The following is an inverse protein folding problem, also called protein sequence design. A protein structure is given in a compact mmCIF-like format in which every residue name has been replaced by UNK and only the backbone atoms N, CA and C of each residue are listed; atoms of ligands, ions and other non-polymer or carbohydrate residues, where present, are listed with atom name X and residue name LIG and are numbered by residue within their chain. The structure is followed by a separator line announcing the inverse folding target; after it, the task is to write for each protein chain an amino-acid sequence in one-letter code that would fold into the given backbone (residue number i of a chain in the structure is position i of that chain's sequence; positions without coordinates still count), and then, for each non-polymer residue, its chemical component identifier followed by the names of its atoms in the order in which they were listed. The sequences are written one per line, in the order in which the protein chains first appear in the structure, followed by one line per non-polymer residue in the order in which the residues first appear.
data_IF_960210187463
#
_entry.id   IF_960210187463
#
_cell.length_a   1.000
_cell.length_b   1.000
_cell.length_c   1.000
_cell.angle_alpha   90.00
_cell.angle_beta   90.00
_cell.angle_gamma   90.00
#
_symmetry.space_group_name_H-M   'P 1'
#
loop_
_entity.id
_entity.type
_entity.pdbx_description
1 polymer ?
#
# COMPACT_ATOMS: atom_id res chain seq x y z
N UNK A 1 9.07 21.89 18.88
CA UNK A 1 10.00 22.01 19.48
C UNK A 1 9.93 23.66 20.41
N UNK A 2 9.82 24.74 19.84
CA UNK A 2 9.95 26.05 19.98
C UNK A 2 8.90 26.07 21.08
N UNK A 3 7.41 25.04 20.58
CA UNK A 3 6.37 25.14 21.79
C UNK A 3 6.62 25.23 22.79
N UNK A 4 6.91 23.89 23.02
CA UNK A 4 7.15 22.60 23.75
C UNK A 4 8.50 24.03 24.95
N UNK A 5 9.55 24.27 24.38
CA UNK A 5 10.65 25.28 25.21
C UNK A 5 10.08 26.57 26.03
N UNK A 6 8.89 27.10 24.92
CA UNK A 6 8.41 27.95 25.80
C UNK A 6 7.07 27.75 26.97
N UNK A 7 6.10 26.43 26.42
CA UNK A 7 5.50 26.25 27.59
C UNK A 7 6.20 25.70 29.10
N UNK A 8 7.19 25.11 28.45
CA UNK A 8 8.16 24.87 29.74
C UNK A 8 9.08 25.59 30.27
N UNK A 9 9.11 26.80 30.05
CA UNK A 9 10.41 27.79 30.37
C UNK A 9 11.89 27.24 30.17
N UNK A 10 12.07 26.64 29.18
CA UNK A 10 13.61 26.04 29.38
C UNK A 10 13.93 26.09 27.41
N UNK A 11 15.32 26.41 27.46
CA UNK A 11 15.94 26.62 26.31
C UNK A 11 15.52 25.54 25.19
N UNK A 12 15.72 25.44 23.90
CA UNK A 12 15.31 24.77 22.72
C UNK A 12 16.54 23.71 22.96
N UNK A 13 17.50 24.10 23.07
CA UNK A 13 18.79 23.22 23.16
C UNK A 13 18.24 21.93 24.41
N UNK A 14 18.24 22.95 25.51
CA UNK A 14 17.40 21.49 26.64
C UNK A 14 16.25 20.79 25.75
N UNK A 15 15.63 20.72 25.18
CA UNK A 15 14.23 20.11 24.87
C UNK A 15 14.92 19.18 23.40
N UNK A 16 15.80 19.49 22.84
CA UNK A 16 16.82 18.95 22.21
C UNK A 16 17.55 17.46 22.42
N UNK A 17 17.93 18.36 23.72
CA UNK A 17 19.43 17.36 24.58
C UNK A 17 18.23 16.45 25.18
N UNK A 18 17.01 16.59 25.70
CA UNK A 18 16.08 15.35 26.18
C UNK A 18 15.73 14.66 24.91
N UNK A 19 15.12 15.00 23.70
CA UNK A 19 14.88 14.44 22.94
C UNK A 19 16.21 13.34 21.97
N UNK A 20 17.15 13.98 22.37
CA UNK A 20 18.65 13.09 21.72
C UNK A 20 18.71 11.59 22.93
N UNK A 21 18.15 11.83 24.55
CA UNK A 21 18.37 11.06 25.12
C UNK A 21 17.33 9.88 25.21
N UNK A 22 16.40 10.18 24.34
CA UNK A 22 15.41 9.08 23.75
C UNK A 22 16.18 8.22 22.54
N UNK A 23 15.74 6.55 22.70
CA UNK A 23 16.13 5.44 21.42
C UNK A 23 15.47 6.09 21.06
N UNK A 24 16.02 5.28 19.87
CA UNK A 24 15.44 5.21 18.70
C UNK A 24 15.42 3.99 17.56
N UNK A 25 15.42 2.79 18.71
CA UNK A 25 15.94 1.60 17.83
C UNK A 25 14.41 0.93 18.04
N UNK A 26 13.75 0.47 17.58
CA UNK A 26 12.41 -0.46 17.62
C UNK A 26 12.77 -1.95 18.02
N UNK A 27 13.77 -2.47 18.36
CA UNK A 27 14.01 -3.63 18.89
C UNK A 27 15.03 -4.06 19.53
N UNK A 28 14.73 -4.30 21.04
CA UNK A 28 15.60 -4.87 22.27
C UNK A 28 16.29 -6.36 22.11
N UNK A 29 16.21 -7.28 21.16
CA UNK A 29 16.40 -8.78 20.79
C UNK A 29 16.38 -8.77 19.29
N UNK A 30 17.05 -9.74 18.90
CA UNK A 30 17.15 -10.59 17.63
C UNK A 30 16.88 -11.95 17.67
N UNK A 31 16.05 -12.58 19.04
CA UNK A 31 15.51 -13.66 18.93
C UNK A 31 14.57 -14.03 18.94
N UNK A 32 13.50 -12.60 18.30
CA UNK A 32 12.36 -12.75 18.72
C UNK A 32 11.97 -12.22 16.81
N UNK A 33 10.97 -12.62 16.13
CA UNK A 33 10.05 -11.99 14.80
C UNK A 33 8.83 -12.19 15.16
N UNK A 34 7.67 -11.04 15.32
CA UNK A 34 6.13 -11.69 15.18
C UNK A 34 6.17 -12.67 14.12
N UNK A 35 4.77 -13.71 14.13
CA UNK A 35 4.50 -14.39 13.40
C UNK A 35 4.04 -13.71 11.72
N UNK A 36 3.11 -12.46 11.98
CA UNK A 36 2.54 -11.65 10.61
C UNK A 36 3.42 -11.02 10.64
N UNK A 37 4.00 -10.33 9.64
CA UNK A 37 4.77 -9.55 9.25
C UNK A 37 4.46 -8.52 7.99
N UNK A 38 4.29 -6.88 8.35
CA UNK A 38 3.65 -6.13 6.50
C UNK A 38 4.81 -5.16 6.34
N UNK A 39 5.24 -5.09 5.36
CA UNK A 39 6.65 -4.86 4.38
C UNK A 39 5.79 -3.16 3.51
N UNK A 40 6.43 -2.34 3.38
CA UNK A 40 5.80 -1.34 2.61
C UNK A 40 7.03 -0.13 2.98
N UNK A 41 7.33 0.64 1.88
CA UNK A 41 8.28 1.82 1.38
C UNK A 41 7.47 3.49 2.28
N UNK A 42 7.99 4.28 2.72
CA UNK A 42 7.34 5.53 2.79
C UNK A 42 8.36 6.75 2.70
N UNK A 43 7.88 7.70 2.14
CA UNK A 43 8.72 8.68 1.20
C UNK A 43 8.89 9.85 2.79
N UNK A 44 10.51 9.84 3.14
CA UNK A 44 11.16 10.51 4.44
C UNK A 44 11.85 11.34 3.91
N UNK A 45 12.73 11.71 5.04
CA UNK A 45 14.23 12.42 4.88
C UNK A 45 15.05 12.27 3.38
N UNK A 46 14.84 13.94 2.79
CA UNK A 46 15.63 13.45 1.54
C UNK A 46 15.11 13.48 0.43
N UNK A 47 13.43 13.35 0.64
CA UNK A 47 12.86 12.63 -0.28
C UNK A 47 12.89 10.88 -0.61
N UNK A 48 14.00 10.57 -0.30
CA UNK A 48 14.13 9.16 -0.14
C UNK A 48 13.43 8.12 0.11
N UNK A 49 12.70 6.94 -0.11
CA UNK A 49 11.91 5.67 0.47
C UNK A 49 13.01 5.24 1.35
N UNK A 50 12.55 5.20 2.57
CA UNK A 50 12.52 4.35 3.64
C UNK A 50 11.78 2.84 3.59
N UNK A 51 12.03 1.87 4.35
CA UNK A 51 11.82 0.50 4.63
C UNK A 51 11.11 0.60 5.52
N UNK A 52 9.57 0.22 5.86
CA UNK A 52 9.27 0.05 7.33
C UNK A 52 8.54 -1.51 7.42
N UNK A 53 8.56 -2.08 8.90
CA UNK A 53 8.22 -3.42 8.60
C UNK A 53 7.16 -3.36 10.51
N UNK A 54 6.01 -3.24 9.81
CA UNK A 54 4.90 -3.82 11.17
C UNK A 54 4.72 -5.41 11.80
N UNK A 55 4.24 -4.88 12.65
CA UNK A 55 3.78 -6.37 13.17
C UNK A 55 2.09 -6.03 12.25
N UNK A 56 1.85 -7.51 11.77
CA UNK A 56 0.53 -7.43 11.43
C UNK A 56 -0.33 -7.99 12.48
N UNK A 57 -0.62 -7.92 13.43
CA UNK A 57 -1.37 -8.48 14.73
C UNK A 57 -1.37 -7.21 15.55
N UNK A 58 -0.34 -6.56 16.02
CA UNK A 58 -0.58 -5.24 16.88
C UNK A 58 -0.27 -4.57 16.78
N UNK A 59 0.14 -4.45 15.22
CA UNK A 59 0.40 -3.15 14.06
C UNK A 59 1.17 -2.02 14.56
N UNK A 60 2.07 -2.93 15.71
CA UNK A 60 3.19 -1.76 16.33
C UNK A 60 4.65 -2.15 15.30
N UNK A 61 5.21 -0.60 15.34
CA UNK A 61 6.22 -0.97 14.68
C UNK A 61 7.49 -1.94 15.06
N UNK A 62 8.11 -2.91 14.30
CA UNK A 62 9.07 -3.48 14.16
C UNK A 62 10.43 -3.29 14.23
N UNK A 63 10.26 -2.59 12.69
CA UNK A 63 11.76 -1.73 12.48
C UNK A 63 11.19 -0.88 11.34
N UNK A 64 12.13 0.61 11.21
CA UNK A 64 12.09 1.64 10.10
C UNK A 64 13.78 1.38 9.71
N UNK A 65 13.77 0.72 8.28
CA UNK A 65 15.24 0.99 7.97
C UNK A 65 15.57 2.32 6.92
N UNK A 66 16.64 3.05 6.80
CA UNK A 66 16.73 4.26 6.40
C UNK A 66 17.24 4.01 4.44
N UNK A 67 17.07 2.66 4.33
CA UNK A 67 17.55 2.10 2.95
C UNK A 67 16.35 0.65 2.50
N UNK A 68 15.66 0.79 1.53
CA UNK A 68 15.39 -0.45 0.95
C UNK A 68 15.77 -1.40 -0.33
N UNK A 69 17.22 -1.11 -0.21
CA UNK A 69 17.93 -1.91 -0.96
C UNK A 69 18.14 -3.61 -0.55
N UNK A 70 17.97 -4.54 -1.52
CA UNK A 70 17.61 -6.04 -1.16
C UNK A 70 19.05 -6.11 -0.40
N UNK A 71 20.65 -5.90 -0.43
CA UNK A 71 21.45 -6.35 0.12
C UNK A 71 21.08 -5.72 1.62
N UNK A 72 21.15 -4.37 2.24
CA UNK A 72 21.23 -3.96 3.47
C UNK A 72 20.05 -4.58 4.20
N UNK A 73 18.62 -4.65 3.43
CA UNK A 73 17.50 -5.47 4.26
C UNK A 73 17.76 -7.19 4.45
N UNK A 74 17.86 -7.77 3.64
CA UNK A 74 19.15 -9.24 3.81
C UNK A 74 20.21 -9.57 4.71
N UNK A 75 21.01 -8.24 4.56
CA UNK A 75 22.13 -8.12 5.71
C UNK A 75 21.43 -7.82 7.20
N UNK A 76 20.11 -6.93 7.70
CA UNK A 76 19.71 -7.01 8.23
C UNK A 76 19.13 -7.89 9.18
N UNK A 77 17.99 -8.96 8.01
CA UNK A 77 17.02 -9.74 8.62
C UNK A 77 18.11 -11.20 8.76
N UNK A 78 19.11 -11.20 8.47
CA UNK A 78 20.26 -11.90 8.45
C UNK A 78 20.92 -11.98 10.20
N UNK A 79 20.74 -11.02 10.28
CA UNK A 79 20.87 -10.84 11.88
C UNK A 79 20.66 -11.51 13.09
N UNK A 80 18.74 -11.75 12.36
CA UNK A 80 17.69 -12.78 13.51
C UNK A 80 18.46 -14.00 13.87
N UNK A 81 17.91 -14.93 14.41
CA UNK A 81 18.18 -15.88 14.54
C UNK A 81 17.72 -16.73 13.91
N UNK A 82 17.85 -18.02 13.31
CA UNK A 82 17.00 -18.96 12.50
C UNK A 82 15.78 -19.84 13.40
N UNK A 83 15.75 -19.54 14.06
CA UNK A 83 14.59 -19.71 14.90
C UNK A 83 13.23 -18.79 15.05
N UNK A 84 14.39 -17.08 15.03
CA UNK A 84 13.27 -15.76 15.42
C UNK A 84 12.56 -15.82 13.55
N UNK A 85 13.46 -16.39 12.74
CA UNK A 85 13.06 -16.49 11.05
C UNK A 85 12.08 -17.63 10.46
N UNK A 86 12.29 -18.27 11.30
CA UNK A 86 11.50 -19.96 10.81
C UNK A 86 9.81 -19.34 11.84
N UNK A 87 10.13 -18.34 12.94
CA UNK A 87 8.52 -18.39 13.38
C UNK A 87 7.82 -17.29 12.52
N UNK A 88 8.52 -16.51 11.47
CA UNK A 88 7.35 -15.74 10.21
C UNK A 88 6.56 -16.89 9.73
N UNK A 89 5.20 -16.65 9.71
CA UNK A 89 4.05 -17.37 9.28
C UNK A 89 3.55 -16.39 8.05
N UNK A 90 3.34 -15.37 8.00
CA UNK A 90 2.86 -14.60 6.80
C UNK A 90 3.70 -13.00 6.55
N UNK A 91 3.82 -12.56 5.29
CA UNK A 91 4.31 -11.75 4.96
C UNK A 91 3.40 -10.93 3.81
N UNK A 92 2.88 -9.95 4.57
CA UNK A 92 2.01 -8.99 3.57
C UNK A 92 3.00 -8.04 2.73
N UNK A 93 2.42 -7.70 1.44
CA UNK A 93 3.39 -6.55 0.72
C UNK A 93 2.75 -6.26 -0.44
N UNK A 94 3.36 -5.17 -1.25
CA UNK A 94 3.21 -5.10 -2.68
C UNK A 94 3.46 -5.84 -3.23
N UNK A 95 3.28 -5.88 -4.70
CA UNK A 95 3.69 -6.63 -5.84
C UNK A 95 4.70 -6.29 -6.48
N UNK A 96 6.01 -6.01 -5.23
CA UNK A 96 7.31 -5.77 -5.73
C UNK A 96 8.14 -7.31 -5.86
N UNK A 97 8.65 -7.76 -6.96
CA UNK A 97 9.46 -8.37 -7.08
C UNK A 97 10.42 -8.78 -5.68
N UNK A 98 11.48 -7.12 -5.51
CA UNK A 98 12.25 -6.94 -4.69
C UNK A 98 12.12 -7.79 -3.43
N UNK A 99 10.88 -7.33 -2.82
CA UNK A 99 10.70 -7.87 -1.40
C UNK A 99 10.28 -9.53 -1.46
N UNK A 100 9.85 -10.11 -2.62
CA UNK A 100 9.29 -11.70 -2.16
C UNK A 100 10.34 -12.56 -2.29
N UNK A 101 11.87 -12.09 -3.19
CA UNK A 101 13.16 -12.29 -2.77
C UNK A 101 13.59 -12.45 -1.58
N UNK A 102 13.28 -11.20 -0.85
CA UNK A 102 14.18 -11.30 0.35
C UNK A 102 13.15 -11.89 1.20
N UNK A 103 12.01 -12.08 1.41
CA UNK A 103 10.87 -12.79 1.65
C UNK A 103 11.51 -14.31 1.70
N UNK A 104 11.46 -15.19 0.67
CA UNK A 104 12.10 -16.41 0.28
C UNK A 104 13.49 -16.96 0.78
N UNK A 105 14.23 -15.63 1.00
CA UNK A 105 15.64 -15.69 1.27
C UNK A 105 15.77 -15.60 2.86
N UNK A 106 14.77 -14.91 3.87
CA UNK A 106 14.73 -14.84 5.02
C UNK A 106 14.38 -15.55 5.75
N UNK A 107 13.16 -15.91 5.21
CA UNK A 107 11.45 -16.17 6.05
C UNK A 107 11.30 -17.45 5.66
N UNK A 108 11.91 -18.77 6.21
CA UNK A 108 11.40 -20.20 4.43
C UNK A 108 10.04 -20.75 4.91
N UNK A 109 9.45 -19.80 6.23
CA UNK A 109 7.69 -20.88 6.32
C UNK A 109 6.49 -19.86 6.18
N UNK A 110 7.31 -18.46 5.65
CA UNK A 110 6.55 -17.30 5.93
C UNK A 110 6.02 -17.80 4.22
N UNK A 111 4.21 -17.82 4.23
CA UNK A 111 3.48 -17.09 2.94
C UNK A 111 3.64 -15.81 2.96
N UNK A 112 3.76 -15.46 1.51
CA UNK A 112 3.24 -13.82 0.89
C UNK A 112 2.00 -13.36 0.49
N UNK A 113 1.42 -12.79 0.99
CA UNK A 113 0.21 -12.22 1.15
C UNK A 113 0.42 -10.93 0.72
N UNK A 114 -0.28 -11.01 -1.27
CA UNK A 114 -0.49 -9.50 -1.61
C UNK A 114 -1.35 -8.56 -1.07
N UNK A 115 -1.18 -7.20 -1.04
CA UNK A 115 -2.36 -6.45 -0.48
C UNK A 115 -3.16 -6.49 -1.33
N UNK A 116 -4.53 -6.32 -1.11
CA UNK A 116 -5.96 -6.22 -2.24
C UNK A 116 -5.66 -5.11 -2.18
N UNK A 117 -5.74 -4.05 -1.95
CA UNK A 117 -5.97 -2.73 -2.30
C UNK A 117 -5.13 -2.45 -3.87
N UNK A 118 -3.83 -2.93 -3.08
CA UNK A 118 -2.79 -2.34 -4.79
C UNK A 118 -3.16 -3.67 -5.69
N UNK A 119 -3.61 -4.75 -5.36
CA UNK A 119 -4.50 -5.68 -6.77
C UNK A 119 -5.18 -4.77 -7.08
N UNK A 120 -6.07 -4.13 -6.38
CA UNK A 120 -7.60 -3.83 -7.40
C UNK A 120 -6.78 -2.37 -7.84
N UNK A 121 -6.39 -1.58 -7.24
CA UNK A 121 -5.61 -0.40 -7.75
C UNK A 121 -4.96 -0.11 -9.08
N UNK A 122 -4.20 -1.52 -9.49
CA UNK A 122 -3.38 -2.17 -10.54
C UNK A 122 -4.49 -2.12 -11.61
N UNK A 123 -6.04 -2.83 -11.58
CA UNK A 123 -6.87 -3.22 -12.38
C UNK A 123 -7.43 -2.09 -12.86
N UNK A 124 -8.01 -1.39 -11.66
CA UNK A 124 -8.74 0.30 -11.69
C UNK A 124 -7.72 0.93 -13.11
N UNK A 125 -6.11 1.07 -12.77
CA UNK A 125 -5.71 2.00 -13.50
C UNK A 125 -5.28 1.63 -15.24
N UNK A 126 -5.34 0.09 -15.09
CA UNK A 126 -5.28 -0.53 -16.46
C UNK A 126 -6.57 0.03 -17.27
N UNK A 127 -7.86 -0.44 -16.54
CA UNK A 127 -9.11 -0.23 -17.08
C UNK A 127 -9.21 1.58 -17.46
N UNK A 128 -8.37 2.15 -16.54
CA UNK A 128 -8.83 3.67 -16.43
C UNK A 128 -7.67 4.28 -18.01
N UNK A 129 -6.66 3.68 -17.99
CA UNK A 129 -5.91 3.60 -19.32
C UNK A 129 -6.38 3.46 -20.74
N UNK A 130 -7.28 2.47 -20.31
CA UNK A 130 -8.04 2.01 -21.36
C UNK A 130 -8.91 2.50 -21.97
N UNK A 131 -9.49 2.67 -20.98
CA UNK A 131 -11.02 3.90 -21.13
C UNK A 131 -10.34 5.14 -21.53
N UNK A 132 -9.60 6.30 -21.20
CA UNK A 132 -8.89 7.14 -21.89
C UNK A 132 -8.29 6.90 -23.17
N UNK A 133 -7.74 5.71 -24.05
CA UNK A 133 -7.37 5.35 -25.31
C UNK A 133 -8.75 5.28 -26.01
N UNK A 134 -9.47 4.42 -25.98
CA UNK A 134 -11.07 4.57 -26.25
C UNK A 134 -11.57 6.11 -26.54
N UNK A 135 -11.57 6.70 -25.23
CA UNK A 135 -12.38 8.43 -24.99
C UNK A 135 -11.16 9.16 -26.23
N UNK A 136 -9.69 8.94 -26.24
CA UNK A 136 -9.21 9.58 -27.20
C UNK A 136 -9.29 9.57 -28.87
N UNK A 137 -9.93 8.27 -29.49
CA UNK A 137 -9.98 7.73 -30.97
C UNK A 137 -11.33 8.12 -31.36
N UNK A 138 -12.41 9.05 -30.61
CA UNK A 138 -13.43 8.92 -30.78
C UNK A 138 -13.66 10.93 -30.88
N UNK A 139 -14.36 11.61 -31.75
CA UNK A 139 -14.53 12.83 -31.85
C UNK A 139 -15.15 13.41 -30.55
N UNK A 140 -14.75 15.20 -30.45
CA UNK A 140 -14.72 15.12 -28.97
C UNK A 140 -16.36 15.99 -28.64
N UNK A 141 -16.88 16.05 -29.98
CA UNK A 141 -18.51 16.53 -29.72
C UNK A 141 -19.45 14.96 -30.03
N UNK A 142 -18.98 14.29 -30.26
CA UNK A 142 -19.61 12.56 -30.33
C UNK A 142 -20.31 12.59 -28.74
N UNK A 143 -21.61 11.87 -28.39
CA UNK A 143 -21.94 11.11 -27.01
C UNK A 143 -21.20 10.24 -26.58
N UNK A 144 -20.77 9.33 -27.17
CA UNK A 144 -19.94 8.21 -26.47
C UNK A 144 -18.30 9.05 -25.73
N UNK A 145 -17.84 9.93 -26.73
CA UNK A 145 -16.55 11.12 -26.05
C UNK A 145 -17.19 11.44 -24.79
N UNK A 146 -18.18 12.52 -24.63
CA UNK A 146 -18.73 13.16 -23.46
C UNK A 146 -19.23 11.81 -22.08
N UNK A 147 -19.59 10.86 -22.53
CA UNK A 147 -20.19 9.79 -21.70
C UNK A 147 -18.84 9.21 -20.98
N UNK A 148 -17.40 8.88 -21.60
CA UNK A 148 -16.65 8.43 -21.49
C UNK A 148 -15.57 9.27 -20.58
N UNK A 149 -15.81 10.86 -21.01
CA UNK A 149 -15.03 12.16 -20.65
C UNK A 149 -15.30 12.30 -18.99
N UNK A 150 -16.57 12.65 -18.64
CA UNK A 150 -17.26 13.91 -18.14
C UNK A 150 -17.62 12.81 -16.83
N UNK A 151 -17.80 12.21 -16.83
CA UNK A 151 -18.46 10.89 -15.73
C UNK A 151 -17.61 10.04 -15.73
N UNK A 152 -16.25 10.30 -15.76
CA UNK A 152 -14.62 9.07 -15.68
C UNK A 152 -14.77 8.52 -14.29
N UNK A 153 -15.42 9.02 -13.52
CA UNK A 153 -15.23 8.68 -12.16
C UNK A 153 -16.36 7.70 -11.82
N UNK A 154 -16.86 7.54 -12.67
CA UNK A 154 -18.46 6.73 -12.32
C UNK A 154 -17.72 5.19 -12.98
N UNK A 155 -17.12 5.39 -13.55
CA UNK A 155 -16.58 3.75 -14.16
C UNK A 155 -15.33 3.08 -13.04
N UNK A 156 -15.04 3.98 -12.37
CA UNK A 156 -13.83 3.56 -11.20
C UNK A 156 -14.52 3.12 -10.07
N UNK A 157 -15.78 3.44 -9.94
CA UNK A 157 -16.47 3.14 -8.97
C UNK A 157 -17.40 1.38 -8.63
N UNK A 158 -17.46 0.59 -8.13
CA UNK A 158 -18.08 -0.73 -7.91
C UNK A 158 -19.42 -0.27 -8.34
N UNK A 159 -20.14 -1.20 -9.43
CA UNK A 159 -21.17 -1.36 -10.40
C UNK A 159 -22.17 -1.59 -9.25
N UNK A 160 -22.74 -2.40 -7.79
CA UNK A 160 -23.16 -2.07 -7.04
C UNK A 160 -23.48 -0.61 -6.33
N UNK A 161 -22.63 0.19 -6.18
CA UNK A 161 -22.69 1.36 -5.30
C UNK A 161 -23.30 2.49 -6.62
N UNK A 162 -23.47 2.36 -7.87
CA UNK A 162 -23.82 3.17 -8.79
C UNK A 162 -25.49 3.27 -8.80
N UNK A 163 -25.61 4.41 -8.61
CA UNK A 163 -27.41 5.22 -8.60
C UNK A 163 -27.96 4.13 -9.65
N UNK A 164 -29.23 3.88 -9.33
CA UNK A 164 -29.81 3.11 -10.89
C UNK A 164 -31.24 3.24 -10.58
N UNK A 165 -31.70 3.78 -9.79
CA UNK A 165 -33.34 4.48 -10.22
C UNK A 165 -33.66 5.75 -9.94
N UNK A 166 -32.71 7.04 -9.90
CA UNK A 166 -32.69 8.26 -9.88
C UNK A 166 -32.04 8.95 -10.65
N UNK A 167 -32.47 9.41 -12.25
CA UNK A 167 -31.85 9.44 -13.63
C UNK A 167 -31.85 11.31 -12.88
N UNK A 168 -30.54 11.91 -13.34
CA UNK A 168 -30.48 13.04 -13.45
C UNK A 168 -29.80 13.59 -14.93
N UNK A 169 -30.06 14.61 -15.03
CA UNK A 169 -29.74 15.52 -16.80
C UNK A 169 -28.68 15.47 -16.31
N UNK A 170 -27.60 15.60 -17.47
CA UNK A 170 -26.36 16.36 -17.69
C UNK A 170 -26.49 16.74 -19.41
N UNK A 171 -25.60 18.04 -18.93
CA UNK A 171 -25.64 18.77 -19.86
C UNK A 171 -24.53 18.55 -21.18
N UNK A 172 -23.32 17.64 -21.11
CA UNK A 172 -22.57 17.05 -21.58
C UNK A 172 -23.07 16.46 -22.74
N UNK A 173 -23.90 15.38 -22.30
CA UNK A 173 -24.76 14.41 -23.58
C UNK A 173 -26.30 14.73 -23.73
N UNK A 174 -26.69 15.82 -22.84
CA UNK A 174 -27.87 16.28 -23.21
C UNK A 174 -29.09 15.34 -22.94
N UNK A 175 -28.87 14.81 -21.67
CA UNK A 175 -30.03 13.25 -21.34
C UNK A 175 -30.23 13.01 -20.07
N UNK A 176 -30.66 12.87 -19.45
CA UNK A 176 -31.34 12.38 -18.20
C UNK A 176 -31.26 10.76 -18.57
N UNK A 177 -30.10 10.46 -17.19
CA UNK A 177 -29.30 8.84 -16.93
C UNK A 177 -29.39 8.61 -15.80
N UNK A 178 -29.50 7.22 -15.30
CA UNK A 178 -28.52 7.01 -13.99
C UNK A 178 -27.66 6.65 -13.84
N UNK A 179 -26.59 6.37 -13.07
CA UNK A 179 -25.03 6.00 -13.19
C UNK A 179 -24.89 5.05 -13.80
N UNK A 180 -25.74 3.72 -13.18
CA UNK A 180 -26.10 2.52 -14.15
C UNK A 180 -25.90 2.89 -15.62
N UNK A 181 -26.97 3.59 -16.20
CA UNK A 181 -27.01 3.64 -17.45
C UNK A 181 -26.17 4.54 -18.16
N UNK A 182 -25.73 5.68 -17.54
CA UNK A 182 -24.08 6.08 -18.45
C UNK A 182 -23.04 5.13 -18.20
N UNK A 183 -22.70 4.20 -17.38
CA UNK A 183 -21.59 3.54 -17.51
C UNK A 183 -21.58 2.51 -18.44
N UNK A 184 -22.99 1.57 -18.61
CA UNK A 184 -23.22 0.62 -19.55
C UNK A 184 -23.37 1.53 -20.82
N UNK A 185 -23.71 2.58 -21.28
CA UNK A 185 -23.68 2.91 -22.58
C UNK A 185 -22.45 3.49 -22.77
N UNK A 186 -21.37 3.82 -21.75
CA UNK A 186 -20.11 4.34 -22.14
C UNK A 186 -19.26 2.84 -22.73
N UNK A 187 -19.82 2.05 -21.65
CA UNK A 187 -18.62 0.92 -21.84
C UNK A 187 -18.84 -0.05 -23.11
N UNK A 188 -20.12 -0.10 -23.85
CA UNK A 188 -20.72 -0.65 -24.90
C UNK A 188 -20.03 -0.20 -25.86
N UNK A 189 -19.38 1.32 -26.09
CA UNK A 189 -19.02 1.94 -27.14
C UNK A 189 -17.56 0.83 -28.11
N UNK A 190 -17.41 0.04 -26.68
CA UNK A 190 -16.14 -1.24 -27.74
C UNK A 190 -16.30 -2.38 -26.85
N UNK A 191 -16.22 -3.39 -27.64
CA UNK A 191 -16.37 -4.80 -26.67
C UNK A 191 -15.22 -5.03 -25.52
N UNK A 192 -13.77 -4.89 -26.05
CA UNK A 192 -12.89 -4.34 -25.09
C UNK A 192 -13.03 -3.60 -23.92
N UNK A 193 -13.87 -2.59 -23.70
CA UNK A 193 -13.98 -1.72 -22.82
C UNK A 193 -15.07 -2.21 -22.34
N UNK A 194 -15.94 -2.90 -22.42
CA UNK A 194 -16.74 -3.69 -21.57
C UNK A 194 -15.84 -5.05 -21.44
N UNK A 195 -15.27 -5.89 -21.75
CA UNK A 195 -15.11 -7.03 -21.58
C UNK A 195 -14.02 -6.46 -20.05
N UNK A 196 -13.44 -5.23 -20.79
CA UNK A 196 -11.99 -5.19 -19.12
C UNK A 196 -12.80 -4.57 -18.15
N UNK A 197 -13.95 -3.99 -18.01
CA UNK A 197 -14.46 -3.21 -16.97
C UNK A 197 -15.52 -4.67 -16.37
N UNK A 198 -16.16 -5.27 -17.00
CA UNK A 198 -16.89 -6.64 -16.23
C UNK A 198 -15.58 -7.58 -15.61
N UNK A 199 -14.29 -7.88 -16.15
CA UNK A 199 -13.64 -8.48 -15.90
C UNK A 199 -13.02 -7.68 -14.69
N UNK A 200 -12.85 -6.16 -14.39
CA UNK A 200 -12.52 -5.66 -13.03
C UNK A 200 -13.57 -5.71 -12.27
N UNK A 201 -14.77 -5.72 -11.96
CA UNK A 201 -15.76 -5.33 -11.49
C UNK A 201 -15.55 -7.27 -10.93
N UNK A 202 -15.87 -7.95 -11.96
CA UNK A 202 -16.01 -9.44 -10.95
C UNK A 202 -14.55 -9.82 -10.65
N UNK A 203 -13.52 -9.26 -10.39
CA UNK A 203 -12.36 -9.37 -10.05
C UNK A 203 -12.55 -9.02 -8.54
N UNK A 204 -12.80 -7.44 -8.37
CA UNK A 204 -13.13 -6.43 -7.16
C UNK A 204 -14.19 -7.55 -6.46
N UNK A 205 -15.14 -8.12 -6.61
CA UNK A 205 -16.47 -8.99 -6.29
C UNK A 205 -15.78 -10.19 -5.84
N UNK A 206 -15.11 -11.19 -6.75
CA UNK A 206 -14.02 -11.91 -5.83
C UNK A 206 -13.03 -11.79 -5.22
N UNK A 207 -12.39 -10.78 -5.43
CA UNK A 207 -11.49 -10.70 -4.08
C UNK A 207 -12.00 -10.39 -2.61
N UNK A 208 -13.70 -9.28 -2.95
CA UNK A 208 -14.26 -9.08 -1.80
C UNK A 208 -14.62 -10.65 -1.03
N UNK A 209 -14.89 -11.41 -1.67
CA UNK A 209 -16.21 -12.94 -1.15
C UNK A 209 -14.77 -13.73 -0.89
N UNK A 210 -13.41 -13.18 -0.86
CA UNK A 210 -12.54 -14.76 -0.96
C UNK A 210 -13.12 -15.93 -1.80
N UNK A 211 -13.34 -15.64 -3.21
CA UNK A 211 -13.35 -16.57 -3.68
C UNK A 211 -12.18 -16.73 -4.91
N UNK A 212 -11.13 -17.69 -4.04
CA UNK A 212 -10.00 -17.88 -5.23
C UNK A 212 -10.09 -19.04 -6.33
N UNK A 213 -11.24 -19.48 -6.41
CA UNK A 213 -11.58 -20.58 -7.72
C UNK A 213 -11.84 -19.24 -8.52
N UNK A 214 -12.85 -18.29 -8.95
CA UNK A 214 -13.02 -17.12 -9.31
C UNK A 214 -11.94 -16.52 -9.91
N UNK A 215 -11.01 -16.34 -8.83
CA UNK A 215 -10.18 -14.98 -9.19
C UNK A 215 -9.21 -15.85 -10.45
N UNK A 216 -8.65 -17.37 -9.75
CA UNK A 216 -8.30 -18.68 -11.05
C UNK A 216 -8.67 -18.17 -12.24
N UNK A 217 -9.96 -18.41 -12.23
CA UNK A 217 -10.75 -18.19 -13.86
C UNK A 217 -10.57 -16.86 -14.10
N UNK A 218 -10.40 -16.06 -13.95
CA UNK A 218 -10.80 -14.36 -14.53
C UNK A 218 -8.55 -13.52 -14.56
N UNK A 219 -8.09 -14.66 -13.90
CA UNK A 219 -6.69 -14.44 -14.02
C UNK A 219 -5.82 -15.05 -15.54
N UNK A 220 -6.66 -16.37 -15.63
CA UNK A 220 -6.85 -16.99 -16.71
C UNK A 220 -7.67 -16.50 -18.58
N UNK A 221 -8.15 -15.48 -18.23
CA UNK A 221 -8.96 -15.26 -18.92
C UNK A 221 -9.14 -14.86 -20.44
N UNK A 222 -9.47 -15.58 -22.00
CA UNK A 222 -8.68 -15.32 -22.98
C UNK A 222 -9.49 -13.90 -23.53
N UNK A 223 -10.47 -13.22 -22.32
CA UNK A 223 -11.32 -12.20 -23.16
C UNK A 223 -10.21 -11.42 -24.00
N UNK A 224 -10.68 -10.42 -25.00
CA UNK A 224 -10.54 -8.88 -25.62
C UNK A 224 -10.05 -8.44 -24.31
N UNK A 225 -9.19 -7.79 -23.59
CA UNK A 225 -9.02 -7.08 -23.04
C UNK A 225 -7.89 -6.09 -23.33
N UNK A 226 -8.12 -4.79 -22.68
CA UNK A 226 -6.87 -3.74 -22.99
C UNK A 226 -5.36 -4.32 -22.74
N UNK A 227 -4.46 -4.27 -23.36
CA UNK A 227 -3.13 -4.30 -23.17
C UNK A 227 -2.53 -4.57 -21.45
N UNK A 228 -2.50 -3.25 -21.49
CA UNK A 228 -2.20 -2.89 -20.27
C UNK A 228 -2.84 -3.78 -18.60
N UNK A 229 -3.98 -3.95 -19.18
CA UNK A 229 -4.90 -5.25 -18.55
C UNK A 229 -4.43 -6.29 -18.50
N UNK A 230 -4.26 -7.05 -19.50
CA UNK A 230 -3.62 -8.13 -20.07
C UNK A 230 -1.87 -8.49 -18.92
N UNK A 231 -1.37 -7.37 -19.20
CA UNK A 231 0.05 -7.30 -18.44
C UNK A 231 0.06 -7.27 -16.48
N UNK A 232 -1.10 -6.66 -16.21
CA UNK A 232 -1.67 -7.05 -15.10
C UNK A 232 -1.93 -8.49 -15.02
N UNK A 233 -2.67 -9.07 -15.12
CA UNK A 233 -2.93 -10.49 -15.43
C UNK A 233 -1.79 -11.62 -15.41
N UNK A 234 -0.68 -10.93 -16.30
CA UNK A 234 0.13 -12.06 -16.51
C UNK A 234 1.06 -11.88 -15.38
N UNK A 235 1.12 -10.80 -14.78
CA UNK A 235 1.90 -10.35 -13.42
C UNK A 235 1.15 -11.18 -12.08
N UNK A 236 -0.36 -11.15 -12.14
CA UNK A 236 -1.17 -12.05 -10.84
C UNK A 236 -0.68 -13.38 -11.27
N UNK A 237 -0.55 -13.24 -12.33
CA UNK A 237 -0.33 -15.17 -12.72
C UNK A 237 0.75 -15.54 -12.35
N UNK A 238 2.13 -14.96 -12.55
CA UNK A 238 3.19 -15.31 -11.92
C UNK A 238 3.64 -15.22 -10.53
N UNK A 239 2.79 -14.35 -9.98
CA UNK A 239 2.39 -14.18 -8.55
C UNK A 239 0.96 -15.04 -7.87
N UNK A 240 0.75 -16.00 -8.84
CA UNK A 240 -0.80 -16.41 -8.55
C UNK A 240 -1.33 -17.26 -6.90
N UNK A 241 -0.21 -17.70 -6.17
CA UNK A 241 0.02 -18.45 -4.82
C UNK A 241 0.00 -16.92 -4.20
N UNK A 242 0.29 -16.17 -4.23
CA UNK A 242 0.81 -14.78 -3.17
C UNK A 242 -0.62 -14.06 -3.33
N UNK A 243 -0.93 -13.59 -4.74
CA UNK A 243 -2.78 -13.01 -5.17
C UNK A 243 -3.82 -13.97 -4.23
N UNK A 244 -4.01 -15.28 -4.17
CA UNK A 244 -4.85 -16.11 -4.15
C UNK A 244 -4.67 -16.19 -2.41
N UNK A 245 -3.58 -16.03 -1.60
CA UNK A 245 -3.24 -15.69 -0.17
C UNK A 245 -3.65 -14.44 0.24
N UNK A 246 -3.62 -13.45 -0.89
CA UNK A 246 -4.02 -11.86 -0.57
C UNK A 246 -5.65 -11.94 -0.53
N UNK A 247 -6.24 -13.21 -1.02
CA UNK A 247 -7.89 -12.94 -1.10
C UNK A 247 -8.31 -13.76 -0.14
N UNK A 248 -7.86 -14.90 0.28
CA UNK A 248 -8.02 -15.82 1.18
C UNK A 248 -7.57 -15.41 2.75
N UNK A 249 -6.52 -15.35 2.57
CA UNK A 249 -5.76 -14.60 4.39
C UNK A 249 -6.57 -13.30 4.40
N UNK A 250 -6.81 -12.98 6.17
CA UNK A 250 -7.49 -11.91 6.56
C UNK A 250 -6.32 -10.46 6.41
N UNK A 251 -5.09 -10.73 7.01
CA UNK A 251 -3.52 -9.81 6.59
C UNK A 251 -4.23 -8.99 5.59
N UNK A 252 -3.39 -7.74 5.75
CA UNK A 252 -3.42 -6.83 4.35
C UNK A 252 -2.32 -5.76 5.09
N UNK A 253 -1.91 -4.89 4.22
CA UNK A 253 -1.01 -3.77 4.03
C UNK A 253 -1.84 -2.50 5.07
N UNK A 254 -3.41 -2.49 4.87
CA UNK A 254 -3.86 -1.91 5.57
C UNK A 254 -3.33 -0.99 6.92
N UNK A 255 -2.64 -1.70 7.73
CA UNK A 255 -2.16 -1.38 9.12
C UNK A 255 -0.70 -0.51 8.64
N UNK A 256 0.00 -0.14 7.37
CA UNK A 256 0.71 0.11 7.05
C UNK A 256 0.39 1.38 6.35
N UNK A 257 -0.58 1.39 5.52
CA UNK A 257 -1.70 2.71 5.32
C UNK A 257 -2.13 3.47 6.09
N UNK A 258 -2.48 3.31 7.35
CA UNK A 258 -2.69 4.04 8.33
C UNK A 258 -1.05 4.81 9.08
N UNK A 259 -0.51 3.97 8.97
CA UNK A 259 1.00 3.74 9.52
C UNK A 259 1.64 5.42 8.76
N UNK A 260 1.91 4.94 7.47
CA UNK A 260 2.46 5.89 6.61
C UNK A 260 1.71 7.21 6.61
N UNK A 261 0.25 7.44 6.77
CA UNK A 261 -0.22 8.25 6.93
C UNK A 261 -0.51 9.02 8.35
N UNK A 262 0.31 8.53 9.43
CA UNK A 262 0.95 8.95 10.42
C UNK A 262 2.21 9.78 9.94
N UNK A 263 2.50 9.11 10.01
CA UNK A 263 4.29 9.43 9.18
C UNK A 263 4.51 10.64 8.54
N UNK A 264 3.49 10.88 7.44
CA UNK A 264 2.86 11.95 6.17
C UNK A 264 3.13 13.28 7.37
N UNK A 265 1.60 13.02 8.19
CA UNK A 265 1.24 13.87 8.82
C UNK A 265 2.33 14.64 10.16
N UNK A 266 2.94 13.51 11.10
CA UNK A 266 4.51 14.27 11.38
C UNK A 266 5.32 15.08 11.04
N UNK A 267 5.24 14.54 9.80
CA UNK A 267 6.44 15.35 8.71
C UNK A 267 5.86 16.62 8.36
N UNK A 268 4.32 16.59 8.19
CA UNK A 268 3.60 18.01 7.78
C UNK A 268 3.66 18.98 8.98
N UNK A 269 3.49 18.88 10.03
CA UNK A 269 3.63 19.22 11.46
C UNK A 269 4.90 19.77 11.70
N UNK A 270 5.77 19.45 11.37
CA UNK A 270 7.47 19.35 11.69
C UNK A 270 8.25 20.27 10.40
N UNK A 271 7.53 19.98 9.54
CA UNK A 271 8.13 21.21 8.14
C UNK A 271 8.99 20.17 7.40
N UNK A 272 8.76 19.26 7.95
CA UNK A 272 10.14 17.87 7.28
C UNK A 272 10.96 17.65 8.30
N UNK A 273 11.75 16.73 8.53
CA UNK A 273 13.03 16.56 8.65
C UNK A 273 14.21 16.41 7.85
N UNK A 274 15.33 17.19 9.12
CA UNK A 274 16.43 16.44 7.96
C UNK A 274 17.52 15.60 8.45
N UNK A 275 17.28 15.47 9.64
CA UNK A 275 17.49 14.05 10.48
C UNK A 275 16.95 12.71 10.27
N UNK A 276 17.28 12.01 9.57
CA UNK A 276 16.35 10.44 9.97
C UNK A 276 16.19 9.93 11.23
N UNK A 277 17.29 10.17 12.18
CA UNK A 277 17.24 9.40 13.35
C UNK A 277 16.25 10.53 14.36
N UNK A 278 16.41 11.58 13.71
CA UNK A 278 15.30 12.57 14.52
C UNK A 278 14.03 12.20 14.49
N UNK A 279 13.29 12.16 12.85
CA UNK A 279 12.39 11.83 12.35
C UNK A 279 12.19 10.09 13.02
N UNK A 280 12.80 8.67 13.67
CA UNK A 280 12.70 7.78 14.20
C UNK A 280 11.85 7.90 15.38
N UNK A 281 12.84 9.08 16.04
CA UNK A 281 12.72 9.19 17.65
C UNK A 281 11.49 9.93 17.55
N UNK A 282 11.07 10.76 16.80
CA UNK A 282 9.57 11.42 17.04
C UNK A 282 8.74 10.30 16.42
N UNK A 283 8.63 9.19 15.70
CA UNK A 283 8.09 8.04 15.52
C UNK A 283 7.67 7.73 16.59
N UNK A 284 8.60 6.83 17.07
CA UNK A 284 8.21 6.61 18.76
C UNK A 284 7.66 7.27 20.05
N UNK A 285 7.84 8.01 19.88
CA UNK A 285 7.30 9.25 20.86
C UNK A 285 5.85 8.89 20.49
N UNK A 286 5.33 9.59 19.14
CA UNK A 286 4.15 9.69 18.82
C UNK A 286 3.79 7.79 18.98
N UNK A 287 4.01 7.03 19.00
CA UNK A 287 3.49 5.75 19.53
C UNK A 287 3.51 5.41 20.94
N UNK A 288 3.79 6.30 21.82
CA UNK A 288 3.89 6.42 23.50
C UNK A 288 4.84 5.14 23.42
N UNK A 289 6.11 4.95 22.28
CA UNK A 289 6.89 3.76 23.09
C UNK A 289 8.36 4.13 23.64
N UNK A 290 8.24 4.71 24.89
CA UNK A 290 9.46 5.88 25.34
C UNK A 290 10.53 4.87 25.92
N UNK A 291 11.70 5.05 25.69
CA UNK A 291 12.63 4.18 26.11
C UNK A 291 13.88 5.37 26.11
N UNK A 292 14.92 5.53 27.29
CA UNK A 292 15.88 6.45 27.46
C UNK A 292 16.52 5.31 26.50
N UNK A 293 17.92 6.16 26.22
CA UNK A 293 19.34 5.19 25.65
C UNK A 293 19.87 4.63 26.70
N UNK A 294 20.03 3.40 26.66
CA UNK A 294 20.95 2.89 27.62
C UNK A 294 22.38 3.78 27.51
N UNK A 295 23.01 4.03 28.62
CA UNK A 295 23.88 4.65 28.82
C UNK A 295 25.12 3.94 28.35
N UNK A 296 25.83 4.57 27.39
CA UNK A 296 27.28 3.78 27.01
C UNK A 296 28.43 3.13 28.11
N UNK A 297 28.18 1.68 28.28
CA UNK A 297 28.94 1.13 29.13
C UNK A 297 30.40 1.24 28.70
N UNK A 298 30.87 2.34 28.48
CA UNK A 298 32.29 2.18 27.93
C UNK A 298 32.58 3.65 29.11
N UNK A 299 32.95 2.84 30.42
CA UNK A 299 34.39 3.72 30.99
C UNK A 299 33.81 3.05 32.50
N UNK A 300 33.91 2.12 32.86
CA UNK A 300 33.66 1.51 34.41
C UNK A 300 34.50 0.10 33.94
N UNK A 301 35.79 0.82 33.34
CA UNK A 301 37.23 -0.30 33.49
C UNK A 301 37.97 0.25 33.40
N UNK A 302 38.83 0.95 34.62
CA UNK A 302 40.68 1.56 34.91
C UNK A 302 40.14 1.86 36.48
#
# INVERSE_FOLDING_TARGET
MTSIARENNVSVNTVQRVLGSCSHRFLDSYEYLPAHLAFDEFKGVDRQLHFICLDGDSHQVVQILRTRYKKNLLKYFGRFSPQARANVRTVTMDLSFYYQDIVRACFPNAQIVIDRFHMIQMLTRSFNSLRVKVMKTLDKRSRQYQLLKSPWKLYLKKFDELEKVHPRYNWHYKDCLTQAQVVTEGINTSTTLENSYNLMQSFIQAVKTGNTQKLKSLINCKDQIGTLMHKTLLTFKHNLTAVLNGAELAYSNGCLEGFNRKIKQIERTAFGYSSFTNLLTRIRLEENQYTEKEPNSLLMTA
#
